data_IF_334199545937
#
_entry.id   IF_334199545937
#
_cell.length_a   1.000
_cell.length_b   1.000
_cell.length_c   1.000
_cell.angle_alpha   90.00
_cell.angle_beta   90.00
_cell.angle_gamma   90.00
#
_symmetry.space_group_name_H-M   'P 1'
#
loop_
_entity.id
_entity.type
_entity.pdbx_description
1 polymer ?
#
# COMPACT_ATOMS: atom_id res chain seq x y z
N UNK A 1 -4.26 16.11 -2.27
CA UNK A 1 -2.58 15.28 -2.23
C UNK A 1 -2.56 14.37 -1.67
N UNK A 2 -1.85 13.44 -1.73
CA UNK A 2 -2.05 11.96 -1.25
C UNK A 2 -1.21 12.25 0.29
N UNK A 3 -1.31 10.68 1.34
CA UNK A 3 -0.77 10.76 2.47
C UNK A 3 -0.42 9.56 2.49
N UNK A 4 0.80 9.58 3.11
CA UNK A 4 1.13 8.07 3.38
C UNK A 4 1.89 8.31 5.32
N UNK A 5 0.99 7.25 6.13
CA UNK A 5 1.32 6.87 6.90
C UNK A 5 1.92 5.11 6.99
N UNK A 6 3.09 4.89 8.26
CA UNK A 6 3.84 3.75 8.43
C UNK A 6 3.73 3.77 9.82
N UNK A 7 3.39 2.64 10.41
CA UNK A 7 3.98 2.33 12.10
C UNK A 7 4.59 1.71 12.29
N UNK A 8 5.64 0.89 12.91
CA UNK A 8 5.84 -0.33 13.67
C UNK A 8 6.14 -0.15 15.23
N UNK A 9 5.40 -0.79 16.02
CA UNK A 9 4.94 -0.20 17.62
C UNK A 9 5.12 -1.65 18.07
N UNK A 10 5.84 -1.28 19.61
CA UNK A 10 4.91 -2.18 20.61
C UNK A 10 3.11 -2.40 21.19
N UNK A 11 2.58 -1.81 20.62
CA UNK A 11 1.36 -1.22 21.13
C UNK A 11 0.56 -1.37 19.50
N UNK A 12 -0.72 -1.40 19.87
CA UNK A 12 -1.29 -1.48 18.54
C UNK A 12 -1.51 -0.04 17.89
N UNK A 13 -1.77 -0.38 16.92
CA UNK A 13 -0.84 1.14 15.59
C UNK A 13 -1.88 1.41 14.81
N UNK A 14 -3.23 0.95 14.90
CA UNK A 14 -4.65 1.07 14.00
C UNK A 14 -5.28 2.49 14.10
N UNK A 15 -5.60 2.43 15.58
CA UNK A 15 -6.07 3.89 15.85
C UNK A 15 -4.77 5.10 15.40
N UNK A 16 -3.96 4.80 15.84
CA UNK A 16 -2.84 5.86 15.72
C UNK A 16 -2.65 6.01 14.00
N UNK A 17 -2.93 5.78 12.98
CA UNK A 17 -2.88 5.37 11.95
C UNK A 17 -4.10 6.59 11.26
N UNK A 18 -5.39 5.73 11.84
CA UNK A 18 -6.38 6.46 11.39
C UNK A 18 -6.52 7.82 11.80
N UNK A 19 -6.00 7.79 13.13
CA UNK A 19 -5.96 9.53 13.50
C UNK A 19 -5.01 10.33 12.73
N UNK A 20 -3.76 9.94 12.23
CA UNK A 20 -2.84 10.53 11.23
C UNK A 20 -3.56 11.03 9.96
N UNK A 21 -4.93 9.96 9.28
CA UNK A 21 -4.92 10.20 7.90
C UNK A 21 -6.09 10.90 8.22
N UNK A 22 -6.88 11.23 9.52
CA UNK A 22 -8.11 12.16 10.09
C UNK A 22 -6.88 13.77 9.70
N UNK A 23 -5.61 13.83 10.28
CA UNK A 23 -5.13 15.20 10.20
C UNK A 23 -4.83 15.53 8.55
N UNK A 24 -4.46 14.37 7.78
CA UNK A 24 -4.31 14.61 6.20
C UNK A 24 -5.48 14.98 5.66
N UNK A 25 -6.62 14.92 6.33
CA UNK A 25 -7.83 15.00 4.89
C UNK A 25 -8.39 16.65 4.69
N UNK A 26 -6.98 17.64 5.55
CA UNK A 26 -7.22 19.35 5.41
C UNK A 26 -6.37 19.37 3.64
N UNK A 27 -5.86 18.19 3.07
CA UNK A 27 -4.87 18.46 1.64
C UNK A 27 -6.32 18.16 0.53
N UNK A 28 -7.00 17.13 0.68
CA UNK A 28 -8.04 16.95 0.13
C UNK A 28 -7.91 15.53 -0.32
N UNK A 29 -8.98 14.05 -0.59
CA UNK A 29 -8.94 13.15 -1.02
C UNK A 29 -10.31 12.38 -1.75
N UNK A 30 -10.49 11.65 -1.88
CA UNK A 30 -11.10 10.69 -2.61
C UNK A 30 -11.20 9.30 -2.46
N UNK A 31 -10.23 8.83 -1.72
CA UNK A 31 -10.73 7.56 -0.83
C UNK A 31 -9.39 7.29 0.34
N UNK A 32 -9.64 6.16 1.47
CA UNK A 32 -8.61 6.11 2.29
C UNK A 32 -8.70 4.64 2.41
N UNK A 33 -7.52 3.97 2.69
CA UNK A 33 -7.26 2.26 3.48
C UNK A 33 -6.06 2.99 4.27
N UNK A 34 -6.45 0.92 5.04
CA UNK A 34 -5.54 0.76 5.46
C UNK A 34 -5.40 -1.20 5.60
N UNK A 35 -4.02 -0.87 5.78
CA UNK A 35 -3.46 -2.67 5.88
C UNK A 35 -2.79 -2.71 7.18
N UNK A 36 -3.00 -3.60 8.12
CA UNK A 36 -3.12 -3.95 9.35
C UNK A 36 -2.27 -6.07 9.41
N UNK A 37 -1.12 -5.94 9.53
CA UNK A 37 -0.08 -7.52 9.79
C UNK A 37 -1.70 -7.80 11.07
N UNK A 38 -2.19 -9.47 10.90
CA UNK A 38 -2.40 -9.69 11.85
C UNK A 38 -1.88 -11.45 12.76
N UNK A 39 -2.41 -12.04 13.20
CA UNK A 39 -1.68 -13.43 13.27
C UNK A 39 -1.92 -14.45 12.17
N UNK A 40 -3.67 -14.36 11.20
CA UNK A 40 -3.68 -14.87 10.67
C UNK A 40 -4.05 -14.52 8.73
N UNK A 41 -2.95 -13.50 8.54
CA UNK A 41 -2.52 -12.85 7.61
C UNK A 41 -3.17 -11.18 8.05
N UNK A 42 -3.43 -10.36 6.96
CA UNK A 42 -3.17 -8.74 6.82
C UNK A 42 -5.26 -8.34 6.55
N UNK A 43 -5.85 -7.32 8.10
CA UNK A 43 -6.71 -6.53 7.77
C UNK A 43 -6.66 -5.57 6.86
N UNK A 44 -7.51 -5.62 5.78
CA UNK A 44 -7.39 -4.66 4.57
C UNK A 44 -8.07 -4.15 4.40
N UNK A 45 -8.42 -2.80 5.12
CA UNK A 45 -9.29 -2.32 4.64
C UNK A 45 -9.65 -1.15 3.35
N UNK A 46 -10.48 -0.58 2.46
CA UNK A 46 -10.51 0.68 1.48
C UNK A 46 -11.94 0.99 1.71
N UNK A 47 -12.04 2.65 1.69
CA UNK A 47 -13.11 3.08 1.71
C UNK A 47 -13.14 4.35 0.99
N UNK A 48 -14.27 4.51 0.18
CA UNK A 48 -14.66 5.46 -1.03
C UNK A 48 -15.16 6.85 0.09
N UNK A 49 -14.33 8.54 -0.20
CA UNK A 49 -14.72 9.35 0.87
C UNK A 49 -13.82 9.33 1.51
N UNK A 50 -14.47 10.34 3.23
CA UNK A 50 -14.38 10.23 4.16
C UNK A 50 -13.65 9.29 5.18
N UNK A 51 -12.34 9.85 5.51
CA UNK A 51 -11.54 9.05 6.58
C UNK A 51 -12.60 8.72 7.87
N UNK A 52 -13.55 9.10 7.65
CA UNK A 52 -14.43 8.33 8.83
C UNK A 52 -15.40 7.26 8.71
N UNK A 53 -15.32 6.59 7.28
CA UNK A 53 -15.89 5.43 7.14
C UNK A 53 -14.93 4.80 7.05
N UNK A 54 -13.79 4.81 7.02
CA UNK A 54 -12.55 3.58 7.39
C UNK A 54 -12.82 3.64 9.14
N UNK A 55 -13.14 4.77 9.72
CA UNK A 55 -12.63 4.40 11.43
C UNK A 55 -13.48 3.93 12.04
N UNK A 56 -15.04 3.65 11.17
CA UNK A 56 -16.60 2.86 11.43
C UNK A 56 -16.07 1.94 10.64
N UNK A 57 -15.27 1.32 9.65
CA UNK A 57 -15.34 0.14 9.33
C UNK A 57 -13.76 -0.54 10.79
N UNK A 58 -13.12 0.36 11.03
CA UNK A 58 -12.21 -0.10 12.14
C UNK A 58 -12.95 -0.66 13.15
N UNK A 59 -13.88 0.33 13.79
CA UNK A 59 -14.41 0.14 14.71
C UNK A 59 -15.34 -0.89 14.79
N UNK A 60 -15.94 -1.64 13.97
CA UNK A 60 -16.87 -2.92 13.61
C UNK A 60 -15.74 -4.02 13.81
N UNK A 61 -14.78 -4.34 12.91
CA UNK A 61 -13.66 -5.18 12.60
C UNK A 61 -12.47 -5.01 13.71
N UNK A 62 -12.49 -4.27 14.45
CA UNK A 62 -11.46 -4.27 15.71
C UNK A 62 -10.19 -4.72 15.06
N UNK A 63 -9.63 -4.74 14.37
CA UNK A 63 -8.29 -5.13 13.92
C UNK A 63 -7.11 -4.57 15.00
N UNK A 64 -6.14 -5.66 15.44
CA UNK A 64 -5.34 -5.17 16.30
C UNK A 64 -4.18 -5.58 15.63
N UNK A 65 -3.53 -4.66 15.98
CA UNK A 65 -1.85 -4.73 14.64
C UNK A 65 -0.96 -3.72 15.63
N UNK A 66 -0.20 -4.14 15.33
CA UNK A 66 1.32 -3.89 15.95
C UNK A 66 2.46 -3.38 14.79
N UNK A 67 1.55 -3.28 13.37
CA UNK A 67 2.74 -3.08 12.21
C UNK A 67 1.39 -2.80 11.09
N UNK A 68 1.56 -1.78 10.60
CA UNK A 68 0.48 -1.26 9.27
C UNK A 68 0.69 -0.03 8.45
N UNK A 69 0.42 -0.11 7.55
CA UNK A 69 0.44 1.14 6.66
C UNK A 69 -0.90 1.48 6.08
N UNK A 70 -1.05 2.92 5.99
CA UNK A 70 -2.45 3.76 5.82
C UNK A 70 -2.16 4.72 4.53
N UNK A 71 -3.29 4.96 3.90
CA UNK A 71 -3.10 6.18 2.56
C UNK A 71 -4.60 7.15 2.44
N UNK A 72 -4.40 8.34 2.75
CA UNK A 72 -5.24 9.12 1.91
C UNK A 72 -5.21 9.53 0.36
N UNK A 73 -5.66 8.73 -0.55
CA UNK A 73 -5.96 9.15 -2.18
C UNK A 73 -6.18 10.25 -2.94
N UNK A 74 -5.70 11.18 -3.67
CA UNK A 74 -6.37 12.32 -4.18
C UNK A 74 -6.12 11.73 -5.71
N UNK A 75 -7.53 11.06 -6.40
CA UNK A 75 -6.65 10.66 -7.73
C UNK A 75 -6.22 11.09 -8.38
N UNK A 76 -4.49 10.92 -9.08
CA UNK A 76 -4.30 11.14 -10.36
C UNK A 76 -4.69 10.04 -12.00
N UNK A 77 -4.38 8.56 -11.34
CA UNK A 77 -4.75 7.78 -12.53
C UNK A 77 -5.97 7.00 -11.97
N UNK A 78 -6.88 7.03 -12.88
CA UNK A 78 -8.15 5.72 -12.48
C UNK A 78 -8.96 6.48 -11.67
N UNK A 79 -10.41 6.20 -11.80
CA UNK A 79 -11.31 7.08 -11.07
C UNK A 79 -11.23 6.63 -9.91
N UNK A 80 -12.24 7.16 -8.74
CA UNK A 80 -12.40 6.83 -7.62
C UNK A 80 -13.06 5.61 -7.15
N UNK A 81 -12.34 4.82 -6.76
CA UNK A 81 -12.77 3.40 -6.10
C UNK A 81 -12.64 2.82 -5.52
N UNK A 82 -12.78 1.58 -4.67
CA UNK A 82 -12.44 1.07 -3.22
C UNK A 82 -11.51 -0.29 -3.96
N UNK A 83 -11.19 0.00 -5.58
CA UNK A 83 -10.32 -1.25 -6.36
C UNK A 83 -9.10 -0.28 -6.46
N UNK A 84 -9.35 1.03 -6.76
CA UNK A 84 -8.30 2.08 -6.80
C UNK A 84 -7.47 2.73 -5.82
N UNK A 85 -8.28 2.67 -4.66
CA UNK A 85 -7.72 2.97 -3.32
C UNK A 85 -6.90 2.23 -2.63
N UNK A 86 -5.90 3.04 -2.17
CA UNK A 86 -4.87 2.27 -1.61
C UNK A 86 -5.08 1.70 -0.02
N UNK A 87 -4.43 0.38 0.65
CA UNK A 87 -3.54 -0.35 0.15
C UNK A 87 -3.38 -0.84 -1.34
N UNK A 88 -2.35 -1.11 -2.03
CA UNK A 88 -2.58 -2.12 -3.13
C UNK A 88 -1.91 -3.31 -2.65
N UNK A 89 -2.31 -4.59 -3.33
CA UNK A 89 -1.51 -6.03 -2.93
C UNK A 89 -1.38 -6.56 -4.24
N UNK A 90 -0.53 -7.68 -3.55
CA UNK A 90 -0.26 -8.84 -4.33
C UNK A 90 -0.19 -10.03 -3.54
N UNK A 91 -1.44 -11.14 -4.08
CA UNK A 91 -1.00 -12.61 -3.68
C UNK A 91 -1.44 -12.65 -2.45
N UNK A 92 -2.01 -11.30 -1.79
CA UNK A 92 -2.55 -11.70 -0.47
C UNK A 92 -1.20 -11.39 0.78
N UNK A 93 -0.01 -11.12 -0.12
CA UNK A 93 1.03 -11.81 0.53
C UNK A 93 1.84 -10.26 0.76
N UNK A 94 2.06 -8.86 -0.04
CA UNK A 94 2.55 -7.81 -0.13
C UNK A 94 1.31 -6.94 -0.39
N UNK A 95 1.60 -5.51 0.81
CA UNK A 95 0.72 -5.02 0.76
C UNK A 95 1.83 -3.68 0.64
N UNK A 96 1.22 -2.12 -0.08
CA UNK A 96 1.49 -0.83 -0.37
C UNK A 96 0.93 -0.13 -0.27
N UNK A 97 1.76 0.99 -0.16
CA UNK A 97 1.12 2.45 -0.41
C UNK A 97 2.49 3.15 -1.11
N UNK A 98 1.83 4.35 -1.84
CA UNK A 98 2.56 4.54 -3.06
C UNK A 98 2.30 6.29 -2.99
N UNK A 99 3.02 6.91 -3.53
CA UNK A 99 2.97 8.70 -3.57
C UNK A 99 3.72 8.55 -4.77
N UNK A 100 3.31 9.55 -5.91
CA UNK A 100 4.56 9.56 -6.66
C UNK A 100 3.24 9.00 -8.36
N UNK A 101 4.35 9.19 -9.05
CA UNK A 101 3.87 8.73 -10.35
C UNK A 101 5.19 7.47 -10.91
N UNK A 102 5.09 6.10 -11.16
CA UNK A 102 5.39 5.32 -12.45
C UNK A 102 5.41 5.68 -14.02
N UNK A 103 6.25 6.24 -13.92
CA UNK A 103 6.27 6.68 -15.61
C UNK A 103 6.61 5.42 -16.37
N UNK A 104 7.08 4.47 -16.36
CA UNK A 104 6.68 2.88 -17.10
C UNK A 104 6.22 2.04 -16.70
N UNK A 105 5.11 2.42 -15.54
CA UNK A 105 4.02 1.61 -15.44
C UNK A 105 3.56 0.43 -16.69
N UNK A 106 3.07 0.83 -17.62
CA UNK A 106 2.74 0.26 -18.89
C UNK A 106 3.63 -0.78 -19.48
N UNK A 107 5.03 -0.54 -19.66
CA UNK A 107 6.03 -1.66 -19.77
C UNK A 107 5.95 -2.58 -18.50
N UNK A 108 6.46 -2.28 -17.47
CA UNK A 108 6.27 -3.28 -16.37
C UNK A 108 5.01 -4.06 -16.39
N UNK A 109 3.67 -3.60 -16.29
CA UNK A 109 2.56 -3.76 -16.14
C UNK A 109 2.20 -5.51 -17.34
N UNK A 110 3.15 -4.58 -18.70
CA UNK A 110 3.18 -5.87 -19.64
C UNK A 110 4.30 -7.36 -19.86
N UNK A 111 5.59 -6.89 -18.86
CA UNK A 111 6.39 -7.85 -17.93
C UNK A 111 5.26 -8.93 -17.35
N UNK A 112 4.81 -8.22 -15.94
CA UNK A 112 4.16 -8.67 -15.46
C UNK A 112 3.28 -9.47 -15.70
N UNK A 113 2.27 -9.60 -16.62
CA UNK A 113 1.31 -9.86 -17.07
C UNK A 113 1.70 -11.04 -17.65
N UNK A 114 2.92 -11.18 -18.22
CA UNK A 114 4.08 -12.42 -18.87
C UNK A 114 4.52 -13.40 -17.94
N UNK A 115 4.22 -13.14 -16.66
CA UNK A 115 5.31 -13.69 -15.67
C UNK A 115 3.72 -14.04 -14.39
N UNK A 116 2.38 -13.91 -15.03
CA UNK A 116 1.07 -14.42 -14.56
C UNK A 116 0.43 -13.33 -13.56
N UNK A 117 1.06 -12.40 -13.21
CA UNK A 117 0.49 -11.08 -12.68
C UNK A 117 -1.08 -10.65 -13.48
N UNK A 118 -2.19 -10.48 -12.62
CA UNK A 118 -3.07 -10.03 -12.96
C UNK A 118 -3.20 -8.68 -11.98
N UNK A 119 -3.88 -7.75 -13.21
CA UNK A 119 -4.24 -6.31 -12.35
C UNK A 119 -5.58 -6.12 -11.91
N UNK A 120 -6.00 -5.90 -10.70
CA UNK A 120 -7.45 -5.55 -10.49
C UNK A 120 -7.77 -3.95 -10.63
N UNK A 121 -6.75 -3.42 -10.22
CA UNK A 121 -6.60 -1.47 -10.42
C UNK A 121 -6.05 -1.39 -11.78
N UNK A 122 -6.81 0.57 -11.70
CA UNK A 122 -6.66 1.20 -13.18
C UNK A 122 -5.37 2.09 -12.44
N UNK A 123 -4.44 1.50 -11.23
CA UNK A 123 -3.58 2.51 -10.75
C UNK A 123 -2.18 2.06 -11.44
N UNK A 124 -0.90 2.77 -11.52
CA UNK A 124 0.45 2.89 -11.61
C UNK A 124 0.97 2.16 -10.32
N UNK A 125 0.28 2.39 -9.08
CA UNK A 125 0.64 1.79 -7.96
C UNK A 125 0.63 0.03 -7.86
N UNK A 126 -0.29 -0.48 -8.42
CA UNK A 126 -0.53 -1.99 -8.27
C UNK A 126 0.76 -2.88 -8.92
N UNK A 127 1.39 -2.15 -9.18
CA UNK A 127 2.67 -2.86 -10.35
C UNK A 127 4.10 -2.91 -8.86
N UNK A 128 3.94 -1.85 -8.33
CA UNK A 128 4.83 -1.77 -7.48
C UNK A 128 4.84 -3.34 -6.49
N UNK A 129 3.73 -3.46 -5.88
CA UNK A 129 3.35 -4.67 -5.40
C UNK A 129 3.87 -6.06 -5.79
N UNK A 130 3.06 -5.98 -7.31
CA UNK A 130 3.40 -7.00 -7.83
C UNK A 130 5.30 -7.08 -8.21
N UNK A 131 5.48 -6.09 -8.80
CA UNK A 131 6.99 -6.57 -8.72
C UNK A 131 7.84 -7.22 -7.28
N UNK A 132 7.46 -6.23 -6.02
CA UNK A 132 7.83 -6.81 -4.93
C UNK A 132 7.72 -8.11 -4.94
N UNK A 133 6.12 -9.00 -5.17
CA UNK A 133 5.83 -10.04 -4.74
C UNK A 133 6.58 -11.11 -5.82
N UNK A 134 7.18 -10.46 -6.79
CA UNK A 134 8.24 -11.25 -8.12
C UNK A 134 9.06 -11.17 -7.47
N UNK A 135 9.75 -10.58 -6.76
CA UNK A 135 11.46 -10.58 -6.69
C UNK A 135 11.53 -11.57 -5.07
N UNK A 136 10.49 -11.40 -4.21
CA UNK A 136 10.36 -12.47 -3.26
C UNK A 136 10.25 -13.58 -3.88
N UNK A 137 9.62 -14.18 -4.99
CA UNK A 137 9.81 -15.31 -5.31
C UNK A 137 10.23 -15.52 -5.66
N UNK A 138 11.95 -14.62 -5.98
CA UNK A 138 13.04 -15.37 -6.78
C UNK A 138 13.93 -14.98 -5.12
N UNK A 139 13.28 -15.92 -3.72
CA UNK A 139 13.95 -15.74 -2.91
C UNK A 139 14.34 -14.77 -2.14
N UNK A 140 14.38 -13.44 -2.72
CA UNK A 140 14.98 -11.97 -2.09
C UNK A 140 14.18 -12.01 -0.98
N UNK A 141 15.24 -11.06 -0.03
CA UNK A 141 14.58 -11.03 1.56
C UNK A 141 13.42 -9.25 0.76
N UNK A 142 12.90 -8.78 1.59
CA UNK A 142 12.03 -7.62 1.46
C UNK A 142 12.85 -6.47 0.78
N UNK A 143 13.80 -6.40 1.79
CA UNK A 143 15.13 -4.97 1.86
C UNK A 143 15.35 -5.27 -0.03
N UNK A 144 15.90 -6.61 0.21
CA UNK A 144 16.70 -6.77 -1.81
C UNK A 144 15.48 -7.03 -2.52
N UNK A 145 14.46 -7.86 -2.75
CA UNK A 145 13.02 -6.71 -3.66
C UNK A 145 13.04 -5.67 -3.82
N UNK A 146 12.90 -4.79 -2.78
CA UNK A 146 12.92 -3.26 -2.80
C UNK A 146 13.76 -2.82 -3.26
N UNK A 147 15.23 -3.04 -3.34
CA UNK A 147 16.27 -2.32 -4.06
C UNK A 147 15.84 -2.79 -5.76
N UNK A 148 15.61 -4.42 -5.85
CA UNK A 148 15.64 -4.65 -7.31
C UNK A 148 14.46 -3.91 -7.68
N UNK A 149 13.38 -3.90 -6.94
CA UNK A 149 12.70 -3.08 -7.73
C UNK A 149 12.71 -1.53 -8.12
N UNK A 150 13.75 -0.99 -7.56
CA UNK A 150 14.13 0.77 -7.76
C UNK A 150 15.01 1.06 -8.88
N UNK A 151 15.62 -0.05 -9.03
CA UNK A 151 16.06 -0.26 -10.44
C UNK A 151 15.62 -0.75 -11.60
N UNK A 152 14.13 -0.83 -11.38
CA UNK A 152 13.36 -0.81 -12.69
C UNK A 152 12.17 0.02 -12.63
N UNK A 153 11.50 0.83 -11.36
CA UNK A 153 10.90 1.79 -11.27
C UNK A 153 11.44 3.30 -12.09
N UNK A 154 11.17 3.74 -13.28
CA UNK A 154 10.80 5.20 -13.48
C UNK A 154 10.29 6.32 -12.68
N UNK A 155 10.38 7.68 -12.31
CA UNK A 155 9.31 8.23 -11.42
C UNK A 155 10.17 9.18 -10.34
N UNK A 156 9.40 9.92 -9.97
CA UNK A 156 9.32 10.07 -8.78
C UNK A 156 8.71 9.33 -7.72
N UNK A 157 8.92 9.08 -6.64
CA UNK A 157 7.79 8.44 -5.49
C UNK A 157 8.32 8.50 -4.29
N UNK A 158 7.47 7.84 -3.15
CA UNK A 158 7.59 7.44 -1.99
C UNK A 158 7.04 6.69 -1.99
N UNK A 159 7.13 4.83 -1.32
CA UNK A 159 6.51 3.78 -1.34
C UNK A 159 6.54 3.44 0.23
N UNK A 160 5.72 2.78 1.02
CA UNK A 160 5.80 2.05 2.10
C UNK A 160 5.27 0.74 1.93
N UNK A 161 6.11 -0.78 2.41
CA UNK A 161 5.80 -1.74 2.13
C UNK A 161 5.55 -2.95 3.01
N UNK A 162 4.64 -3.52 3.25
CA UNK A 162 4.72 -5.08 4.66
C UNK A 162 4.38 -6.13 3.99
N UNK A 163 4.88 -6.99 4.04
CA UNK A 163 5.17 -8.83 3.92
C UNK A 163 3.78 -9.41 5.08
N UNK A 164 2.87 -9.93 4.67
CA UNK A 164 1.94 -10.61 5.51
C UNK A 164 3.08 -11.49 6.60
N UNK A 165 3.75 -12.49 6.27
CA UNK A 165 4.66 -13.03 7.25
C UNK A 165 5.36 -12.69 7.73
N UNK A 166 5.72 -11.42 7.42
CA UNK A 166 6.89 -10.21 8.68
C UNK A 166 6.41 -9.48 9.39
N UNK A 167 6.36 -10.02 10.71
CA UNK A 167 4.96 -9.01 11.58
C UNK A 167 5.85 -8.14 12.59
N UNK A 168 7.21 -7.84 12.12
CA UNK A 168 8.09 -7.06 12.66
C UNK A 168 8.49 -5.40 11.82
N UNK A 169 8.82 -5.96 9.89
CA UNK A 169 9.30 -5.25 10.01
C UNK A 169 8.32 -4.33 8.67
N UNK A 170 8.99 -3.12 8.06
CA UNK A 170 8.49 -2.16 7.42
C UNK A 170 9.65 -1.91 6.29
N UNK A 171 9.34 -1.80 5.30
CA UNK A 171 10.53 -1.84 3.87
C UNK A 171 10.14 -0.07 3.72
N UNK A 172 10.70 1.09 3.82
CA UNK A 172 10.34 2.50 2.99
C UNK A 172 11.09 2.90 2.09
N UNK A 173 10.82 3.17 1.08
CA UNK A 173 11.69 3.91 -0.62
C UNK A 173 11.42 5.33 -0.97
N UNK A 174 12.40 6.25 -1.07
CA UNK A 174 11.95 7.05 -1.67
C UNK A 174 12.92 7.64 -3.02
N UNK A 175 12.35 8.00 -3.77
CA UNK A 175 12.81 8.55 -5.34
C UNK A 175 12.20 10.13 -5.49
N UNK A 176 13.38 10.81 -5.78
CA UNK A 176 13.50 12.19 -6.38
C UNK A 176 13.47 12.09 -8.04
#
# INVERSE_FOLDING_TARGET
>A
MCGILAAASTRNVGKLLVQGLHRMEYRGYDSAGIALHQLDGVAHLRTLGKVQLLEDRMIEEKPRSKLGIAHTRWATHGEPSETNAHPHKSNEEVFIVHNGIIENHLELKAELEKEGYSFASQTDSEIIAHLLDFNLKQGMTMIEAMFASKEKLDGAYAIAAMHRDDESNLVIARQK
#
